data_IF_721457295745
#
_entry.id   IF_721457295745
#
_cell.length_a   1.000
_cell.length_b   1.000
_cell.length_c   1.000
_cell.angle_alpha   90.00
_cell.angle_beta   90.00
_cell.angle_gamma   90.00
#
_symmetry.space_group_name_H-M   'P 1'
#
loop_
_entity.id
_entity.type
_entity.pdbx_description
1 polymer ?
#
# COMPACT_ATOMS: atom_id res chain seq x y z
N UNK A 1 8.60 -8.57 17.59
CA UNK A 1 7.92 -7.40 16.24
C UNK A 1 6.39 -7.32 16.87
N UNK A 2 5.66 -6.47 17.00
CA UNK A 2 4.04 -6.19 16.51
C UNK A 2 3.78 -5.32 15.99
N UNK A 3 2.78 -5.00 15.30
CA UNK A 3 1.82 -4.02 15.21
C UNK A 3 0.58 -3.93 15.56
N UNK A 4 0.29 -2.82 15.83
CA UNK A 4 -0.79 -2.42 16.30
C UNK A 4 -1.85 -1.23 15.39
N UNK A 5 -2.61 -0.85 15.58
CA UNK A 5 -3.18 0.57 14.85
C UNK A 5 -2.87 1.72 15.08
N UNK A 6 -3.65 3.10 14.36
CA UNK A 6 -3.89 4.65 14.90
C UNK A 6 -3.84 4.45 16.31
N UNK A 7 -4.44 3.31 16.60
CA UNK A 7 -5.64 3.81 18.44
C UNK A 7 -4.81 2.84 19.26
N UNK A 8 -3.09 2.39 18.80
CA UNK A 8 -2.34 1.66 19.75
C UNK A 8 -2.38 0.51 19.40
N UNK A 9 -2.29 -0.45 20.50
CA UNK A 9 -1.76 -2.34 20.74
C UNK A 9 -2.82 -3.22 21.65
N UNK A 10 -4.32 -2.49 21.24
CA UNK A 10 -5.61 -3.23 21.83
C UNK A 10 -5.24 -4.60 21.15
N UNK A 11 -5.79 -4.55 19.45
CA UNK A 11 -5.69 -5.62 18.57
C UNK A 11 -4.71 -6.19 17.82
N UNK A 12 -3.10 -5.56 18.53
CA UNK A 12 -2.03 -5.79 18.26
C UNK A 12 -1.51 -7.71 17.27
N UNK A 13 -1.10 -7.35 16.10
CA UNK A 13 -0.73 -8.70 15.58
C UNK A 13 0.50 -8.75 16.11
N UNK A 14 1.17 -10.04 16.01
CA UNK A 14 2.83 -10.29 15.76
C UNK A 14 3.31 -10.70 14.16
N UNK A 15 3.47 -9.55 13.34
CA UNK A 15 4.13 -9.56 12.24
C UNK A 15 5.49 -10.71 12.39
N UNK A 16 6.69 -9.85 13.84
CA UNK A 16 7.93 -11.27 13.30
C UNK A 16 7.77 -11.27 14.63
N UNK A 17 8.74 -12.47 14.14
CA UNK A 17 9.42 -13.45 15.99
C UNK A 17 10.24 -14.35 15.10
N UNK A 18 11.81 -13.71 15.58
CA UNK A 18 13.12 -14.56 15.32
C UNK A 18 13.79 -13.54 15.63
N UNK A 19 15.50 -13.94 15.39
CA UNK A 19 16.84 -13.39 15.84
C UNK A 19 17.16 -11.89 15.03
N UNK A 20 16.61 -11.50 13.59
CA UNK A 20 17.07 -10.51 12.28
C UNK A 20 17.07 -9.50 13.34
N UNK A 21 18.08 -8.90 13.37
CA UNK A 21 18.18 -7.51 13.88
C UNK A 21 17.22 -6.36 12.97
N UNK A 22 16.85 -6.46 11.80
CA UNK A 22 16.02 -5.57 11.00
C UNK A 22 15.24 -6.79 10.42
N UNK A 23 14.08 -5.86 10.03
CA UNK A 23 13.03 -6.91 9.31
C UNK A 23 12.61 -5.78 8.58
N UNK A 24 12.19 -5.75 7.13
CA UNK A 24 11.67 -5.20 6.12
C UNK A 24 10.08 -5.97 5.96
N UNK A 25 9.06 -4.94 5.90
CA UNK A 25 7.55 -5.22 5.73
C UNK A 25 7.19 -4.62 4.14
N UNK A 26 6.35 -5.60 3.51
CA UNK A 26 6.49 -4.67 2.44
C UNK A 26 4.33 -5.35 1.62
N UNK A 27 4.13 -4.28 0.65
CA UNK A 27 2.57 -4.97 0.84
C UNK A 27 2.06 -4.39 1.77
N UNK A 28 2.07 -3.16 2.27
CA UNK A 28 0.49 -3.05 3.50
C UNK A 28 -0.02 -2.05 2.46
N UNK A 29 -1.57 -2.05 3.07
CA UNK A 29 -2.45 -1.12 2.70
C UNK A 29 -2.32 0.64 2.70
N UNK A 30 -2.63 1.44 2.08
CA UNK A 30 -2.93 2.75 2.80
C UNK A 30 -3.30 2.73 4.21
N UNK A 31 -2.73 3.58 5.27
CA UNK A 31 -3.09 3.57 6.57
C UNK A 31 -1.67 3.89 7.48
N UNK A 32 -2.39 4.34 8.77
CA UNK A 32 -1.40 4.44 9.76
C UNK A 32 -1.26 3.39 10.61
N UNK A 33 0.32 2.95 11.21
CA UNK A 33 0.84 1.30 11.67
C UNK A 33 1.14 2.03 12.58
N UNK A 34 1.19 1.04 13.98
CA UNK A 34 2.41 1.07 14.88
C UNK A 34 2.99 0.39 15.53
N UNK A 35 4.40 0.23 15.83
CA UNK A 35 5.09 -0.33 16.01
C UNK A 35 5.75 -1.12 16.95
N UNK A 36 6.13 -1.81 17.63
CA UNK A 36 6.67 -1.89 19.09
C UNK A 36 7.73 -3.28 19.00
N UNK A 37 8.84 -3.19 19.45
CA UNK A 37 9.28 -4.97 19.52
C UNK A 37 10.03 -4.71 20.93
N UNK A 38 9.79 -6.21 21.48
CA UNK A 38 11.26 -6.64 22.10
C UNK A 38 11.54 -8.13 22.19
N UNK A 39 12.97 -8.33 22.98
CA UNK A 39 13.49 -9.08 23.02
C UNK A 39 12.36 -10.17 23.86
N UNK A 40 12.47 -11.33 23.47
CA UNK A 40 11.61 -12.60 23.59
C UNK A 40 11.89 -13.81 24.84
N UNK A 41 13.55 -13.85 24.52
CA UNK A 41 14.58 -14.91 24.77
C UNK A 41 15.76 -13.99 25.28
N UNK A 42 15.90 -14.78 26.54
CA UNK A 42 15.76 -16.04 27.42
C UNK A 42 14.33 -15.29 28.00
N UNK A 43 14.22 -14.50 28.17
CA UNK A 43 13.19 -13.87 28.79
C UNK A 43 12.21 -12.30 28.13
N UNK A 44 11.01 -12.47 28.17
CA UNK A 44 10.40 -11.26 27.24
C UNK A 44 11.33 -9.70 28.33
N UNK A 45 11.65 -9.21 27.41
CA UNK A 45 11.88 -7.50 27.72
C UNK A 45 10.70 -6.66 27.83
N UNK A 46 10.19 -5.77 28.58
CA UNK A 46 9.60 -4.55 28.06
C UNK A 46 9.84 -4.10 26.54
N UNK A 47 8.76 -3.60 26.48
CA UNK A 47 8.56 -3.04 25.07
C UNK A 47 9.20 -1.41 24.87
N UNK A 48 9.34 -1.68 23.49
CA UNK A 48 10.64 -0.66 23.47
C UNK A 48 9.18 0.57 22.95
N UNK A 49 9.65 1.87 23.04
CA UNK A 49 8.61 2.82 22.91
C UNK A 49 8.22 2.54 21.07
N UNK A 50 6.88 2.88 20.95
CA UNK A 50 6.36 2.85 19.57
C UNK A 50 6.87 3.72 18.63
N UNK A 51 6.53 3.14 17.74
CA UNK A 51 7.20 4.05 16.22
C UNK A 51 5.82 3.87 15.02
N UNK A 52 5.65 5.45 15.11
CA UNK A 52 4.43 5.22 14.29
C UNK A 52 4.50 5.78 12.58
N UNK A 53 4.39 5.14 11.93
CA UNK A 53 4.29 4.78 10.42
C UNK A 53 3.16 5.09 9.53
N UNK A 54 2.81 5.93 8.75
CA UNK A 54 2.02 6.01 7.55
C UNK A 54 2.95 5.76 6.40
N UNK A 55 1.75 4.77 5.74
CA UNK A 55 1.73 4.46 4.24
C UNK A 55 1.06 4.95 3.47
N UNK A 56 0.86 5.64 2.20
CA UNK A 56 0.41 6.04 0.91
C UNK A 56 0.91 5.71 0.25
N UNK A 57 0.26 5.47 -1.02
CA UNK A 57 0.50 5.24 -2.09
C UNK A 57 0.10 6.15 -2.79
N UNK A 58 0.06 5.99 -4.48
CA UNK A 58 -0.07 7.02 -5.01
C UNK A 58 -1.63 6.73 -5.93
N UNK A 59 -2.48 7.70 -5.98
CA UNK A 59 -3.76 7.55 -6.56
C UNK A 59 -4.20 6.82 -8.05
N UNK A 60 -4.01 5.62 -7.74
CA UNK A 60 -4.53 4.37 -9.23
C UNK A 60 -5.25 6.15 -10.22
N UNK A 61 -6.30 6.35 -9.60
CA UNK A 61 -7.43 6.99 -10.16
C UNK A 61 -6.29 8.19 -11.16
N UNK A 62 -5.63 8.57 -11.19
CA UNK A 62 -4.75 9.66 -11.85
C UNK A 62 -4.11 8.72 -13.15
N UNK A 63 -3.54 7.37 -12.76
CA UNK A 63 -2.99 6.75 -13.81
C UNK A 63 -4.54 6.37 -14.77
N UNK A 64 -5.38 5.56 -14.24
CA UNK A 64 -6.70 5.05 -14.81
C UNK A 64 -7.45 6.29 -15.96
N UNK A 65 -7.29 7.93 -15.06
CA UNK A 65 -7.87 9.02 -16.02
C UNK A 65 -6.62 9.27 -16.93
N UNK A 66 -5.58 9.15 -17.04
CA UNK A 66 -4.91 9.36 -18.54
C UNK A 66 -4.97 8.57 -19.11
N UNK A 67 -5.32 6.81 -18.82
CA UNK A 67 -5.98 5.67 -19.96
C UNK A 67 -7.19 6.03 -20.01
N UNK A 68 -8.23 6.55 -19.21
CA UNK A 68 -9.19 6.85 -19.95
C UNK A 68 -9.18 8.20 -21.40
N UNK A 69 -8.70 9.00 -21.00
CA UNK A 69 -8.24 9.63 -21.98
C UNK A 69 -7.87 9.58 -23.47
N UNK A 70 -6.96 8.84 -23.26
CA UNK A 70 -6.52 7.98 -24.23
C UNK A 70 -7.36 6.68 -24.93
N UNK A 71 -7.84 6.27 -24.04
CA UNK A 71 -9.29 5.54 -25.06
C UNK A 71 -10.15 6.15 -25.68
N UNK A 72 -10.51 7.53 -25.34
CA UNK A 72 -11.94 8.21 -25.86
C UNK A 72 -11.03 8.98 -27.22
N UNK A 73 -9.29 9.52 -27.31
CA UNK A 73 -8.78 9.77 -28.72
C UNK A 73 -8.76 8.56 -29.75
N UNK A 74 -8.17 7.45 -29.09
CA UNK A 74 -8.27 5.85 -29.51
C UNK A 74 -9.83 6.37 -30.45
N UNK A 75 -11.26 5.73 -29.84
CA UNK A 75 -12.21 5.69 -30.11
C UNK A 75 -12.63 6.66 -31.19
N UNK A 76 -12.20 8.14 -31.18
CA UNK A 76 -12.58 9.09 -32.07
C UNK A 76 -11.85 8.67 -33.09
N UNK A 77 -10.59 8.65 -32.86
CA UNK A 77 -10.23 8.17 -34.27
C UNK A 77 -10.42 6.68 -34.91
N UNK A 78 -10.89 5.91 -34.56
CA UNK A 78 -11.29 4.60 -35.23
C UNK A 78 -12.48 4.88 -35.80
N UNK A 79 -13.36 5.80 -35.13
CA UNK A 79 -15.04 6.32 -35.79
C UNK A 79 -15.09 7.16 -36.81
N UNK A 80 -13.58 7.97 -36.81
CA UNK A 80 -13.23 8.69 -37.74
C UNK A 80 -12.98 7.84 -39.18
N UNK A 81 -12.19 7.17 -38.86
CA UNK A 81 -12.09 6.23 -40.21
C UNK A 81 -12.98 5.23 -40.51
N UNK A 82 -13.72 4.45 -39.69
CA UNK A 82 -14.78 3.98 -39.98
C UNK A 82 -16.04 4.35 -40.94
N UNK A 83 -16.07 5.84 -40.25
CA UNK A 83 -16.74 6.58 -41.61
C UNK A 83 -16.23 6.82 -42.32
N UNK A 84 -14.87 7.50 -42.63
CA UNK A 84 -14.44 8.08 -44.10
C UNK A 84 -14.44 6.51 -44.51
N UNK A 85 -14.12 5.18 -44.26
CA UNK A 85 -14.32 4.03 -45.17
C UNK A 85 -15.76 3.74 -45.70
N UNK A 86 -16.43 3.64 -44.96
CA UNK A 86 -18.48 4.04 -45.63
C UNK A 86 -18.72 4.75 -46.56
N UNK A 87 -18.09 6.02 -46.32
CA UNK A 87 -18.34 6.96 -47.43
C UNK A 87 -17.89 6.85 -49.13
N UNK A 88 -16.81 6.10 -48.75
CA UNK A 88 -16.40 6.02 -50.42
C UNK A 88 -16.61 4.57 -51.01
#
# INVERSE_FOLDING_TARGET
MQQGGPQGFADARTEYRGPDTATQLSGLPDGGYVYRVRVVEPAPSPWSEPVTVEVRHHPLSRALGFFAVGLIVFLATVILIMRGARAD
#
